data_IF_021449065353
#
_entry.id   IF_021449065353
#
_cell.length_a   1.000
_cell.length_b   1.000
_cell.length_c   1.000
_cell.angle_alpha   90.00
_cell.angle_beta   90.00
_cell.angle_gamma   90.00
#
_symmetry.space_group_name_H-M   'P 1'
#
loop_
_entity.id
_entity.type
_entity.pdbx_description
1 polymer ?
#
# COMPACT_ATOMS: atom_id res chain seq x y z
N UNK A 1 -0.08 24.59 -6.89
CA UNK A 1 0.51 23.12 -6.10
C UNK A 1 1.41 22.46 -7.40
N UNK A 2 2.49 22.61 -7.36
CA UNK A 2 3.42 21.70 -8.18
C UNK A 2 2.84 20.10 -8.47
N UNK A 3 2.54 19.58 -9.54
CA UNK A 3 1.59 18.46 -9.72
C UNK A 3 3.01 17.55 -9.86
N UNK A 4 3.22 16.03 -8.93
CA UNK A 4 3.43 14.71 -9.03
C UNK A 4 3.27 13.78 -9.52
N UNK A 5 4.23 12.92 -10.38
CA UNK A 5 3.49 11.44 -11.44
C UNK A 5 3.70 10.51 -10.18
N UNK A 6 3.08 10.31 -10.08
CA UNK A 6 3.29 8.32 -9.10
C UNK A 6 2.41 6.97 -10.36
N UNK A 7 3.71 6.38 -11.19
CA UNK A 7 2.85 5.58 -12.08
C UNK A 7 1.90 5.79 -12.93
N UNK A 8 0.69 5.80 -12.85
CA UNK A 8 0.30 6.27 -14.22
C UNK A 8 -0.87 7.65 -13.16
N UNK A 9 -0.80 7.93 -12.07
CA UNK A 9 -1.21 8.99 -11.93
C UNK A 9 -0.63 10.47 -11.70
N UNK A 10 -1.38 11.29 -12.07
CA UNK A 10 -1.13 12.63 -12.11
C UNK A 10 -1.97 12.99 -10.57
N UNK A 11 -0.93 13.68 -9.65
CA UNK A 11 -1.42 14.20 -8.26
C UNK A 11 -1.17 15.70 -8.57
N UNK A 12 -2.38 16.70 -8.57
CA UNK A 12 -2.35 17.80 -9.01
C UNK A 12 -3.25 18.34 -8.05
N UNK A 13 -3.74 19.74 -7.97
CA UNK A 13 -5.06 20.65 -7.79
C UNK A 13 -6.08 20.00 -7.99
N UNK A 14 -6.22 20.26 -9.53
CA UNK A 14 -7.27 19.42 -10.20
C UNK A 14 -7.74 17.93 -10.29
N UNK A 15 -6.68 17.48 -9.57
CA UNK A 15 -6.75 15.95 -10.04
C UNK A 15 -8.43 15.30 -8.76
N UNK A 16 -8.14 13.61 -9.42
CA UNK A 16 -8.91 13.45 -8.80
C UNK A 16 -8.29 12.59 -7.78
N UNK A 17 -8.99 12.58 -5.86
CA UNK A 17 -7.96 11.89 -5.00
C UNK A 17 -7.59 10.97 -5.31
N UNK A 18 -6.20 10.85 -5.14
CA UNK A 18 -6.00 9.53 -5.17
C UNK A 18 -6.04 8.35 -3.60
N UNK A 19 -6.31 7.69 -3.91
CA UNK A 19 -6.87 6.61 -3.03
C UNK A 19 -5.75 5.70 -2.24
N UNK A 20 -4.84 5.44 -1.39
CA UNK A 20 -4.01 4.34 -0.56
C UNK A 20 -4.81 3.33 0.20
N UNK A 21 -4.86 1.83 0.02
CA UNK A 21 -5.32 1.11 0.73
C UNK A 21 -4.30 0.92 1.76
N UNK A 22 -4.26 1.43 2.79
CA UNK A 22 -3.08 0.83 3.71
C UNK A 22 -3.36 -0.94 4.57
N UNK A 23 -3.00 -1.70 3.84
CA UNK A 23 -2.58 -3.16 4.23
C UNK A 23 -2.06 -3.67 5.48
N UNK A 24 -0.46 -3.09 5.60
CA UNK A 24 0.30 -2.84 6.50
C UNK A 24 1.15 -4.68 6.49
N UNK A 25 0.65 -5.41 7.92
CA UNK A 25 1.31 -7.00 7.51
C UNK A 25 -0.06 -7.66 8.23
N UNK A 26 -1.53 -6.73 7.50
CA UNK A 26 -2.75 -7.49 7.89
C UNK A 26 -3.15 -9.00 6.95
N UNK A 27 -2.24 -9.00 6.11
CA UNK A 27 -2.10 -10.29 5.37
C UNK A 27 -1.39 -11.94 6.76
N UNK A 28 -1.17 -11.49 7.42
CA UNK A 28 -0.58 -12.47 7.89
C UNK A 28 0.53 -13.36 8.04
N UNK A 29 1.80 -12.78 7.07
CA UNK A 29 2.56 -14.06 6.36
C UNK A 29 1.83 -14.66 5.43
N UNK A 30 0.64 -14.69 5.34
CA UNK A 30 -0.10 -15.45 4.15
C UNK A 30 -0.15 -14.62 2.80
N UNK A 31 0.61 -15.43 1.80
CA UNK A 31 0.43 -14.73 0.63
C UNK A 31 -0.90 -15.03 -0.51
N UNK A 32 -1.41 -15.85 0.18
CA UNK A 32 -2.79 -16.30 -0.27
C UNK A 32 -3.47 -14.97 -0.10
N UNK A 33 -3.84 -14.21 1.43
CA UNK A 33 -4.41 -13.59 2.03
C UNK A 33 -4.35 -11.95 1.17
N UNK A 34 -3.06 -11.68 1.11
CA UNK A 34 -2.56 -10.76 0.39
C UNK A 34 -3.09 -10.61 -0.79
N UNK A 35 -3.21 -11.79 -1.76
CA UNK A 35 -3.87 -11.95 -2.92
C UNK A 35 -5.26 -11.47 -3.08
N UNK A 36 -6.24 -11.70 -2.25
CA UNK A 36 -7.60 -12.09 -1.53
C UNK A 36 -7.88 -10.59 -1.32
N UNK A 37 -6.76 -9.58 -0.72
CA UNK A 37 -6.91 -8.59 -0.40
C UNK A 37 -6.87 -7.38 -1.36
N UNK A 38 -5.67 -7.50 -2.46
CA UNK A 38 -5.53 -6.90 -3.76
C UNK A 38 -6.81 -7.09 -4.30
N UNK A 39 -7.81 -8.41 -4.24
CA UNK A 39 -8.55 -8.29 -5.46
C UNK A 39 -9.77 -7.41 -4.33
N UNK A 40 -9.92 -7.07 -3.45
CA UNK A 40 -10.90 -6.58 -2.96
C UNK A 40 -10.68 -5.20 -3.16
N UNK A 41 -9.46 -4.93 -2.57
CA UNK A 41 -9.12 -3.58 -2.79
C UNK A 41 -9.33 -2.77 -3.83
N UNK A 42 -8.81 -3.80 -5.39
CA UNK A 42 -9.31 -3.39 -7.37
C UNK A 42 -10.98 -3.41 -6.90
N UNK A 43 -11.38 -4.40 -6.65
CA UNK A 43 -13.07 -4.40 -6.40
C UNK A 43 -13.58 -3.03 -5.89
N UNK A 44 -13.02 -2.27 -4.66
CA UNK A 44 -13.20 -1.11 -4.26
C UNK A 44 -13.01 -0.14 -5.17
N UNK A 45 -12.65 0.06 -6.30
CA UNK A 45 -12.18 1.19 -7.00
C UNK A 45 -10.51 2.11 -6.21
N UNK A 46 -10.14 1.72 -5.30
CA UNK A 46 -8.81 2.25 -5.11
C UNK A 46 -7.51 2.10 -5.79
N UNK A 47 -7.07 2.70 -5.84
CA UNK A 47 -5.84 3.27 -6.76
C UNK A 47 -4.40 2.37 -5.98
N UNK A 48 -4.33 2.22 -5.34
CA UNK A 48 -2.97 1.96 -4.52
C UNK A 48 -3.18 1.04 -3.38
N UNK A 49 -2.62 -0.23 -3.39
CA UNK A 49 -2.46 -1.29 -2.24
C UNK A 49 -0.85 -0.49 -1.85
N UNK A 50 -0.77 -0.72 -0.59
CA UNK A 50 0.57 -0.67 0.54
C UNK A 50 0.99 -1.88 1.46
N UNK A 51 2.16 -2.24 1.10
CA UNK A 51 1.88 -2.95 2.31
C UNK A 51 3.42 -2.65 3.10
N UNK A 52 3.78 -3.06 4.45
CA UNK A 52 5.18 -2.79 5.23
C UNK A 52 5.80 -4.19 4.81
N UNK A 53 6.85 -3.75 4.62
CA UNK A 53 8.33 -4.64 4.38
C UNK A 53 8.76 -4.94 6.20
N UNK A 54 8.80 -5.97 6.89
CA UNK A 54 9.14 -5.87 7.73
C UNK A 54 10.54 -6.86 8.12
N UNK A 55 11.56 -6.63 7.97
CA UNK A 55 12.69 -7.24 8.06
C UNK A 55 13.53 -6.76 9.57
N UNK A 56 12.98 -7.97 10.40
CA UNK A 56 13.55 -7.78 12.23
C UNK A 56 14.49 -7.64 12.28
N UNK A 57 15.62 -8.38 11.83
CA UNK A 57 17.00 -8.49 11.98
C UNK A 57 17.90 -6.76 11.56
N UNK A 58 16.79 -6.06 10.78
CA UNK A 58 17.49 -4.59 10.02
C UNK A 58 16.69 -3.52 11.18
N UNK A 59 15.33 -3.84 11.28
CA UNK A 59 14.29 -2.81 12.02
C UNK A 59 14.46 -3.13 13.48
N UNK A 60 14.69 -4.09 14.15
CA UNK A 60 14.32 -4.38 15.88
C UNK A 60 15.95 -4.42 16.36
N UNK A 61 15.82 -4.23 17.76
CA UNK A 61 17.33 -4.01 18.34
C UNK A 61 16.97 -5.33 18.92
N UNK A 62 18.08 -6.15 18.93
CA UNK A 62 18.56 -7.41 19.34
C UNK A 62 18.39 -8.02 21.09
N UNK A 63 17.41 -8.74 21.14
CA UNK A 63 17.02 -9.11 22.93
C UNK A 63 16.02 -7.67 23.44
N UNK A 64 15.20 -7.10 23.02
CA UNK A 64 14.56 -6.83 23.40
C UNK A 64 13.02 -7.56 23.59
#
# INVERSE_FOLDING_TARGET
>A
MKSITFGQYTISEDSPTLIIAEIADSHNGSVETAKKMIDEIKKAGVHVAKFQLHLPDIEMVPGS
#
